data_IF_797283547686
#
_entry.id   IF_797283547686
#
_cell.length_a   1.000
_cell.length_b   1.000
_cell.length_c   1.000
_cell.angle_alpha   90.00
_cell.angle_beta   90.00
_cell.angle_gamma   90.00
#
_symmetry.space_group_name_H-M   'P 1'
#
loop_
_entity.id
_entity.type
_entity.pdbx_description
1 polymer ?
#
# COMPACT_ATOMS: atom_id res chain seq x y z
N UNK A 1 -0.68 -17.72 -5.62
CA UNK A 1 0.22 -17.70 -4.83
C UNK A 1 1.28 -16.88 -5.31
N UNK A 2 1.65 -16.38 -6.34
CA UNK A 2 2.87 -16.00 -6.77
C UNK A 2 2.65 -14.25 -6.94
N UNK A 3 1.54 -13.88 -6.99
CA UNK A 3 1.03 -12.33 -6.67
C UNK A 3 1.13 -12.02 -5.35
N UNK A 4 0.56 -13.10 -4.74
CA UNK A 4 1.37 -12.94 -2.85
C UNK A 4 2.77 -12.75 -2.30
N UNK A 5 3.13 -13.62 -3.08
CA UNK A 5 4.98 -13.32 -2.74
C UNK A 5 5.33 -12.21 -3.33
N UNK A 6 5.01 -11.47 -4.48
CA UNK A 6 5.52 -10.47 -5.13
C UNK A 6 5.07 -9.25 -4.22
N UNK A 7 3.66 -9.35 -3.60
CA UNK A 7 3.26 -8.03 -3.23
C UNK A 7 4.06 -8.15 -1.70
N UNK A 8 4.06 -9.94 -0.78
CA UNK A 8 4.78 -9.62 0.19
C UNK A 8 6.48 -9.07 -0.14
N UNK A 9 6.66 -9.03 -1.19
CA UNK A 9 7.88 -8.45 -1.71
C UNK A 9 7.86 -7.22 -1.69
N UNK A 10 6.72 -6.85 -2.30
CA UNK A 10 6.86 -5.00 -2.55
C UNK A 10 6.37 -4.16 -0.98
N UNK A 11 6.09 -5.35 -0.04
CA UNK A 11 5.59 -4.48 0.72
C UNK A 11 6.45 -4.61 1.86
N UNK A 12 7.17 -5.73 1.78
CA UNK A 12 8.70 -5.48 2.15
C UNK A 12 9.47 -4.61 1.85
N UNK A 13 9.75 -4.25 0.70
CA UNK A 13 10.49 -2.92 0.26
C UNK A 13 9.85 -1.88 0.76
N UNK A 14 8.52 -1.37 0.50
CA UNK A 14 7.90 -0.27 1.08
C UNK A 14 8.15 -0.05 2.70
N UNK A 15 8.01 -1.23 3.38
CA UNK A 15 8.07 -1.27 4.79
C UNK A 15 9.20 -0.89 5.34
N UNK A 16 10.21 -1.57 4.52
CA UNK A 16 11.66 -1.54 4.92
C UNK A 16 12.25 0.04 4.82
N UNK A 17 11.47 0.54 3.69
CA UNK A 17 11.85 2.00 3.47
C UNK A 17 11.01 2.82 4.29
N UNK A 18 10.31 2.87 5.36
CA UNK A 18 9.59 3.99 5.89
C UNK A 18 10.37 3.38 7.36
N UNK A 19 10.90 2.19 7.92
CA UNK A 19 11.08 2.14 9.33
C UNK A 19 12.91 2.29 9.43
N UNK A 20 13.78 3.13 8.51
CA UNK A 20 15.22 3.13 8.10
C UNK A 20 15.47 4.44 7.93
N UNK A 21 14.62 5.59 8.39
CA UNK A 21 14.63 6.81 7.84
C UNK A 21 15.68 7.30 9.04
N UNK A 22 15.93 6.95 10.36
CA UNK A 22 16.82 7.51 11.10
C UNK A 22 18.28 7.03 11.14
N UNK A 23 18.71 5.64 10.02
CA UNK A 23 20.58 5.79 10.40
C UNK A 23 20.74 5.29 8.54
N UNK A 24 21.70 6.50 8.73
CA UNK A 24 22.47 7.25 7.81
C UNK A 24 21.91 7.34 6.22
N UNK A 25 22.13 8.04 5.32
CA UNK A 25 22.09 7.84 3.78
C UNK A 25 23.10 6.71 3.23
N UNK A 26 24.10 6.57 3.79
CA UNK A 26 24.99 5.05 3.31
C UNK A 26 23.78 3.68 3.06
N UNK A 27 23.22 3.75 4.34
CA UNK A 27 21.72 2.46 4.22
C UNK A 27 20.82 2.32 3.06
N UNK A 28 20.26 3.59 2.67
CA UNK A 28 19.89 4.11 1.28
C UNK A 28 20.19 3.72 0.04
N UNK A 29 21.88 4.38 0.57
CA UNK A 29 22.36 4.51 -1.00
C UNK A 29 22.82 3.17 -1.44
N UNK A 30 23.09 2.12 -0.47
CA UNK A 30 23.05 0.77 -0.54
C UNK A 30 22.35 0.00 -1.10
N UNK A 31 20.91 -0.01 -0.41
CA UNK A 31 20.42 -0.23 -1.10
C UNK A 31 19.11 0.03 -2.10
N UNK A 32 18.98 1.13 -2.56
CA UNK A 32 19.61 1.62 -4.20
C UNK A 32 20.67 1.05 -5.26
N UNK A 33 21.54 0.60 -4.86
CA UNK A 33 22.67 0.43 -5.50
C UNK A 33 22.20 -1.00 -6.02
N UNK A 34 21.82 -2.14 -4.86
CA UNK A 34 21.58 -3.47 -5.39
C UNK A 34 20.58 -3.39 -5.96
N UNK A 35 19.39 -3.18 -5.78
CA UNK A 35 18.26 -2.67 -6.70
C UNK A 35 18.83 -2.43 -8.34
N UNK A 36 19.41 -1.46 -8.62
CA UNK A 36 20.18 -1.31 -9.71
C UNK A 36 20.85 -2.25 -10.05
N UNK A 37 21.55 -2.79 -9.68
CA UNK A 37 22.49 -4.12 -10.07
C UNK A 37 21.26 -5.29 -10.73
N UNK A 38 20.38 -5.38 -9.21
CA UNK A 38 19.03 -6.75 -9.85
C UNK A 38 18.23 -5.73 -11.33
N UNK A 39 18.08 -4.83 -11.20
CA UNK A 39 17.49 -4.30 -12.54
C UNK A 39 18.42 -4.50 -14.03
N UNK A 40 19.55 -3.99 -13.68
CA UNK A 40 20.48 -4.45 -14.43
C UNK A 40 20.72 -6.08 -14.91
N UNK A 41 20.61 -6.59 -13.97
CA UNK A 41 20.66 -8.31 -14.17
C UNK A 41 19.26 -8.67 -15.01
N UNK A 42 18.21 -8.54 -14.46
CA UNK A 42 16.85 -8.65 -15.22
C UNK A 42 17.11 -8.39 -16.98
N UNK A 43 17.25 -7.05 -17.27
CA UNK A 43 17.67 -6.43 -18.07
C UNK A 43 18.34 -7.51 -19.34
N UNK A 44 19.58 -7.74 -18.76
CA UNK A 44 20.60 -8.66 -18.98
C UNK A 44 19.83 -9.58 -19.49
N UNK A 45 19.34 -10.37 -18.43
CA UNK A 45 18.69 -11.54 -19.21
C UNK A 45 17.59 -11.68 -20.06
N UNK A 46 17.14 -10.34 -19.82
CA UNK A 46 15.99 -10.24 -20.76
C UNK A 46 16.32 -9.98 -22.37
N UNK A 47 17.62 -9.38 -22.42
CA UNK A 47 18.25 -9.52 -23.88
C UNK A 47 18.56 -11.23 -24.65
N UNK A 48 18.33 -11.84 -23.65
CA UNK A 48 18.75 -13.05 -24.27
C UNK A 48 17.59 -13.94 -24.49
N UNK A 49 16.36 -13.28 -23.80
CA UNK A 49 15.18 -13.87 -23.22
C UNK A 49 13.72 -12.95 -23.76
N UNK A 50 13.76 -11.95 -24.76
CA UNK A 50 13.25 -11.18 -24.89
C UNK A 50 11.34 -11.30 -24.96
N UNK A 51 11.28 -12.37 -25.26
CA UNK A 51 9.70 -12.80 -24.73
C UNK A 51 9.20 -13.40 -23.46
N UNK A 52 10.11 -13.46 -22.64
CA UNK A 52 9.92 -13.70 -21.06
C UNK A 52 8.91 -12.72 -20.59
N UNK A 53 8.00 -13.13 -20.48
CA UNK A 53 7.05 -12.40 -19.40
C UNK A 53 7.35 -12.06 -18.31
N UNK A 54 7.78 -13.76 -17.33
CA UNK A 54 8.92 -13.19 -16.17
C UNK A 54 9.77 -12.54 -15.84
N UNK A 55 10.49 -12.46 -17.15
CA UNK A 55 11.44 -11.88 -16.88
C UNK A 55 11.06 -9.89 -16.83
N UNK A 56 10.20 -9.76 -17.56
CA UNK A 56 9.90 -8.49 -17.96
C UNK A 56 8.99 -7.92 -16.43
N UNK A 57 8.13 -8.69 -15.84
CA UNK A 57 7.71 -8.21 -15.10
C UNK A 57 8.55 -8.05 -13.75
N UNK A 58 9.53 -8.96 -13.48
CA UNK A 58 10.93 -8.87 -12.73
C UNK A 58 11.03 -7.60 -12.67
N UNK A 59 11.14 -7.03 -13.90
CA UNK A 59 12.06 -5.91 -14.56
C UNK A 59 11.41 -4.78 -14.06
N UNK A 60 9.89 -4.95 -14.55
CA UNK A 60 8.85 -3.84 -13.80
C UNK A 60 9.10 -3.70 -12.46
N UNK A 61 8.85 -4.52 -11.66
CA UNK A 61 9.01 -4.82 -10.38
C UNK A 61 10.32 -3.99 -10.02
N UNK A 62 11.20 -4.01 -10.48
CA UNK A 62 12.56 -3.43 -10.05
C UNK A 62 12.64 -1.77 -10.15
N UNK A 63 12.02 -1.52 -11.33
CA UNK A 63 11.67 -0.08 -11.99
C UNK A 63 10.80 0.72 -11.15
N UNK A 64 9.71 -0.32 -10.43
CA UNK A 64 9.08 -0.04 -9.43
C UNK A 64 9.74 0.61 -7.98
N UNK A 65 10.32 -0.12 -7.46
CA UNK A 65 11.52 -0.13 -6.44
C UNK A 65 12.05 1.08 -6.19
N UNK A 66 12.61 1.64 -8.02
CA UNK A 66 13.46 2.41 -7.98
C UNK A 66 12.58 3.59 -8.18
N UNK A 67 11.14 4.05 -8.08
CA UNK A 67 10.15 4.65 -8.53
C UNK A 67 10.55 5.62 -10.16
N UNK A 68 10.74 4.24 -10.79
CA UNK A 68 10.92 4.84 -12.71
C UNK A 68 9.45 4.38 -12.94
N UNK A 69 8.63 5.09 -12.85
CA UNK A 69 7.12 4.29 -12.87
C UNK A 69 6.90 4.53 -14.60
N UNK A 70 7.70 5.55 -15.45
CA UNK A 70 7.50 5.27 -16.93
C UNK A 70 8.13 4.00 -17.67
N UNK A 71 9.34 3.70 -16.83
CA UNK A 71 10.01 2.63 -17.36
C UNK A 71 9.42 1.28 -16.84
N UNK A 72 8.44 1.21 -15.52
CA UNK A 72 7.65 0.27 -15.12
C UNK A 72 6.15 -0.09 -16.47
N UNK A 73 5.57 1.38 -16.34
CA UNK A 73 4.82 0.89 -16.80
C UNK A 73 5.04 0.60 -18.57
N UNK A 74 6.22 1.41 -19.08
CA UNK A 74 6.37 0.77 -20.76
C UNK A 74 6.46 -1.51 -20.20
N UNK A 75 6.80 -1.78 -19.37
CA UNK A 75 7.40 -3.02 -19.22
C UNK A 75 6.40 -3.96 -19.03
N UNK A 76 5.03 -3.45 -17.95
CA UNK A 76 3.38 -3.53 -18.18
C UNK A 76 2.80 -3.78 -19.63
N UNK A 77 3.05 -2.55 -20.39
CA UNK A 77 2.48 -2.65 -21.52
C UNK A 77 2.61 -3.69 -22.27
N UNK A 78 4.13 -3.53 -22.39
CA UNK A 78 4.54 -4.90 -23.31
C UNK A 78 4.15 -5.95 -22.69
N UNK A 79 3.90 -6.48 -21.67
CA UNK A 79 3.13 -7.72 -20.98
C UNK A 79 1.69 -7.86 -21.59
N UNK A 80 0.94 -6.52 -21.59
CA UNK A 80 -0.17 -6.81 -21.63
C UNK A 80 -0.61 -6.76 -23.58
N UNK A 81 0.32 -6.22 -24.26
CA UNK A 81 0.31 -6.57 -25.60
C UNK A 81 0.75 -7.93 -25.97
N UNK A 82 0.95 -8.91 -25.01
CA UNK A 82 0.82 -9.98 -25.81
C UNK A 82 -0.08 -11.32 -24.84
N UNK A 83 -0.31 -10.66 -23.47
CA UNK A 83 -1.30 -11.36 -22.61
C UNK A 83 -2.14 -9.64 -22.38
N UNK A 84 -3.32 -9.36 -22.78
CA UNK A 84 -4.17 -8.33 -22.27
C UNK A 84 -4.37 -8.71 -21.04
N UNK A 85 -4.67 -9.91 -20.12
CA UNK A 85 -5.46 -10.82 -19.75
C UNK A 85 -4.55 -10.83 -18.25
N UNK A 86 -3.51 -10.31 -18.47
CA UNK A 86 -2.21 -11.14 -17.16
C UNK A 86 -2.71 -9.80 -15.82
N UNK A 87 -3.07 -10.93 -14.48
CA UNK A 87 -3.67 -10.19 -13.53
C UNK A 87 -2.84 -9.46 -13.19
N UNK A 88 -1.12 -10.03 -13.11
CA UNK A 88 -0.12 -9.33 -12.02
C UNK A 88 0.02 -7.91 -12.79
N UNK A 89 0.03 -7.76 -14.11
CA UNK A 89 0.91 -6.66 -15.02
C UNK A 89 -0.48 -5.65 -15.27
N UNK A 90 -1.82 -6.31 -14.61
CA UNK A 90 -3.20 -5.27 -14.68
C UNK A 90 -3.07 -4.02 -13.73
N UNK A 91 -2.28 -4.91 -11.91
CA UNK A 91 -2.71 -4.44 -11.28
C UNK A 91 -1.61 -3.68 -10.99
N UNK A 92 0.02 -4.26 -10.84
CA UNK A 92 0.56 -2.77 -11.46
C UNK A 92 0.91 -2.16 -12.29
N UNK A 93 0.25 -2.68 -13.51
CA UNK A 93 0.35 -1.36 -14.50
C UNK A 93 -0.62 0.25 -13.73
N UNK A 94 -1.84 -0.57 -13.43
CA UNK A 94 -2.85 0.37 -12.45
C UNK A 94 -2.23 1.15 -11.21
N UNK A 95 -1.22 0.47 -9.78
CA UNK A 95 -0.70 1.08 -9.40
C UNK A 95 -0.05 2.12 -10.16
N UNK A 96 0.93 1.74 -11.09
CA UNK A 96 2.01 2.71 -11.55
C UNK A 96 1.40 4.32 -12.46
N UNK A 97 0.20 3.62 -12.85
CA UNK A 97 -0.71 4.94 -13.19
C UNK A 97 -1.46 5.76 -12.49
N UNK A 98 -1.38 5.20 -11.13
CA UNK A 98 -1.84 5.86 -10.01
C UNK A 98 -0.63 7.06 -9.96
N UNK A 99 0.47 6.47 -9.63
CA UNK A 99 1.67 7.30 -9.18
C UNK A 99 2.42 8.09 -10.21
N UNK A 100 1.49 7.77 -11.55
CA UNK A 100 1.63 9.20 -12.28
C UNK A 100 -0.08 9.89 -12.81
N UNK A 101 -0.47 9.55 -11.68
CA UNK A 101 -1.97 10.87 -11.73
C UNK A 101 -2.49 10.70 -13.07
N UNK A 102 -2.29 9.29 -13.25
CA UNK A 102 -3.30 8.66 -14.99
C UNK A 102 -4.08 8.13 -13.81
N UNK A 103 -5.13 8.38 -13.08
CA UNK A 103 -6.22 8.06 -12.44
C UNK A 103 -7.39 7.49 -13.34
N UNK A 104 -7.73 7.82 -14.56
CA UNK A 104 -8.55 7.33 -15.82
C UNK A 104 -8.08 6.09 -16.22
N UNK A 105 -6.89 5.70 -16.60
CA UNK A 105 -5.82 4.50 -17.08
C UNK A 105 -5.75 3.28 -15.99
N UNK A 106 -5.48 4.44 -14.80
CA UNK A 106 -5.34 3.39 -13.00
C UNK A 106 -6.89 2.11 -13.00
N UNK A 107 -7.64 3.04 -13.42
CA UNK A 107 -9.15 2.45 -13.28
C UNK A 107 -9.63 1.65 -14.17
N UNK A 108 -9.50 1.89 -15.33
CA UNK A 108 -9.52 0.77 -16.09
C UNK A 108 -8.77 -0.46 -16.01
N UNK A 109 -7.81 -0.55 -15.61
CA UNK A 109 -6.75 -1.68 -15.60
C UNK A 109 -7.11 -2.21 -14.46
N UNK A 110 -7.71 -2.25 -12.83
CA UNK A 110 -8.44 -2.39 -12.19
C UNK A 110 -9.79 -2.94 -12.11
N UNK A 111 -10.76 -2.37 -12.76
CA UNK A 111 -12.17 -2.86 -13.35
C UNK A 111 -11.49 -3.92 -14.57
N UNK A 112 -10.56 -4.07 -15.15
CA UNK A 112 -10.36 -4.96 -16.25
C UNK A 112 -9.99 -6.48 -15.66
N UNK A 113 -8.87 -6.15 -14.60
CA UNK A 113 -8.64 -6.97 -13.28
C UNK A 113 -9.78 -7.63 -12.89
N UNK A 114 -10.68 -6.87 -12.39
CA UNK A 114 -12.17 -7.48 -11.49
C UNK A 114 -13.04 -7.93 -12.52
N UNK A 115 -12.99 -7.72 -13.83
CA UNK A 115 -14.11 -8.60 -14.71
C UNK A 115 -13.03 -9.76 -14.89
N UNK A 116 -11.67 -9.63 -14.93
CA UNK A 116 -11.40 -11.74 -15.28
C UNK A 116 -11.73 -12.56 -13.83
N UNK A 117 -11.29 -11.59 -12.55
CA UNK A 117 -11.28 -11.99 -11.53
C UNK A 117 -12.08 -11.19 -9.91
N UNK A 118 -13.30 -11.43 -10.39
CA UNK A 118 -13.95 -10.75 -9.35
C UNK A 118 -13.99 -10.51 -8.17
N UNK A 119 -13.71 -11.48 -7.52
CA UNK A 119 -12.99 -11.59 -6.31
C UNK A 119 -11.84 -11.06 -5.61
N UNK A 120 -11.13 -10.51 -6.70
CA UNK A 120 -9.69 -9.94 -6.68
C UNK A 120 -9.36 -9.05 -5.34
N UNK A 121 -9.01 -9.21 -4.45
CA UNK A 121 -9.15 -8.71 -2.83
C UNK A 121 -8.45 -7.15 -2.86
N UNK A 122 -7.00 -7.66 -3.58
CA UNK A 122 -6.03 -6.41 -3.93
C UNK A 122 -6.70 -5.23 -4.61
N UNK A 123 -7.27 -5.82 -6.03
CA UNK A 123 -7.57 -5.02 -7.16
C UNK A 123 -9.30 -4.16 -6.59
N UNK A 124 -9.86 -4.61 -5.89
CA UNK A 124 -10.82 -4.00 -5.05
C UNK A 124 -10.46 -2.98 -3.92
N UNK A 125 -9.70 -2.94 -3.49
CA UNK A 125 -9.38 -2.03 -2.52
C UNK A 125 -8.44 -0.88 -3.38
N UNK A 126 -7.73 -1.41 -4.70
CA UNK A 126 -7.07 -0.26 -4.95
C UNK A 126 -7.79 0.17 -5.68
N UNK A 127 -8.90 -0.01 -6.10
CA UNK A 127 -10.13 0.84 -7.05
C UNK A 127 -10.78 1.73 -6.06
N UNK A 128 -11.54 1.21 -4.79
CA UNK A 128 -11.54 1.79 -3.74
C UNK A 128 -10.95 3.09 -3.74
N UNK A 129 -9.06 2.77 -3.26
CA UNK A 129 -8.45 3.94 -2.99
C UNK A 129 -8.28 4.56 -3.69
N UNK A 130 -8.05 4.49 -5.00
CA UNK A 130 -7.92 5.35 -6.14
C UNK A 130 -9.27 6.16 -6.39
N UNK A 131 -10.26 5.55 -5.95
CA UNK A 131 -11.50 6.44 -5.94
C UNK A 131 -11.39 7.35 -5.02
N UNK A 132 -11.33 7.04 -4.13
CA UNK A 132 -11.28 8.47 -2.68
C UNK A 132 -10.11 9.37 -2.99
N UNK A 133 -8.88 9.10 -3.72
CA UNK A 133 -7.61 9.81 -4.24
C UNK A 133 -8.25 10.62 -5.43
N UNK A 134 -8.62 10.10 -5.95
CA UNK A 134 -9.96 10.56 -7.13
C UNK A 134 -11.00 11.53 -6.98
N UNK A 135 -11.28 11.57 -5.83
CA UNK A 135 -12.42 12.03 -5.34
C UNK A 135 -13.98 11.86 -5.68
N UNK A 136 -13.66 10.66 -6.17
CA UNK A 136 -15.31 9.86 -6.44
C UNK A 136 -15.78 9.28 -4.89
N UNK A 137 -15.32 10.05 -3.74
CA UNK A 137 -16.18 9.47 -2.33
C UNK A 137 -17.18 8.57 -2.31
N UNK A 138 -18.13 8.59 -3.22
CA UNK A 138 -19.00 7.92 -3.00
C UNK A 138 -18.60 6.15 -3.24
N UNK A 139 -17.95 6.37 -4.79
CA UNK A 139 -17.82 4.95 -5.28
C UNK A 139 -17.04 4.29 -4.20
N UNK A 140 -15.62 5.22 -3.48
CA UNK A 140 -14.45 4.83 -2.86
C UNK A 140 -15.14 4.09 -1.24
N UNK A 141 -16.41 4.86 -0.86
CA UNK A 141 -16.78 4.20 0.55
C UNK A 141 -17.56 2.82 0.16
N UNK A 142 -18.60 3.09 -1.39
CA UNK A 142 -19.16 2.01 -1.38
C UNK A 142 -18.43 0.60 -1.86
N UNK A 143 -17.13 1.09 -2.57
CA UNK A 143 -16.34 -0.18 -2.59
C UNK A 143 -15.18 -0.60 -1.47
N UNK A 144 -15.13 0.24 -0.72
CA UNK A 144 -14.36 -0.26 0.79
C UNK A 144 -15.41 -1.18 1.68
N UNK A 145 -16.93 -0.71 1.73
CA UNK A 145 -17.81 -1.37 2.05
C UNK A 145 -18.57 -2.67 2.01
N UNK A 146 -18.14 -2.62 0.52
CA UNK A 146 -18.51 -4.35 -0.10
C UNK A 146 -17.33 -4.90 -0.12
N UNK A 147 -16.08 -4.22 -0.32
CA UNK A 147 -14.54 -4.95 0.42
C UNK A 147 -15.31 -5.76 2.41
N UNK A 148 -15.24 -5.05 2.76
CA UNK A 148 -15.08 -5.39 4.34
C UNK A 148 -16.28 -6.56 4.14
N UNK A 149 -17.15 -6.37 3.78
CA UNK A 149 -18.49 -7.57 3.58
C UNK A 149 -18.20 -8.83 3.17
N UNK A 150 -17.52 -8.95 2.08
CA UNK A 150 -16.81 -10.19 1.30
C UNK A 150 -15.61 -10.34 2.46
N UNK A 151 -14.48 -9.93 2.62
CA UNK A 151 -13.62 -10.09 3.66
C UNK A 151 -13.89 -9.76 5.17
N UNK A 152 -14.44 -10.00 6.21
CA UNK A 152 -14.68 -9.51 7.54
C UNK A 152 -14.29 -9.25 8.56
N UNK A 153 -12.89 -10.76 8.04
CA UNK A 153 -11.75 -10.68 9.06
C UNK A 153 -10.47 -9.90 8.50
N UNK A 154 -10.19 -9.06 7.13
CA UNK A 154 -9.24 -8.36 6.76
C UNK A 154 -8.90 -6.89 7.48
N UNK A 155 -7.87 -6.76 8.25
CA UNK A 155 -7.39 -5.48 9.19
C UNK A 155 -7.41 -4.62 8.06
N UNK A 156 -6.98 -5.03 6.91
CA UNK A 156 -6.09 -3.68 6.14
C UNK A 156 -7.68 -3.08 5.60
N UNK A 157 -9.06 -3.89 5.29
CA UNK A 157 -10.17 -3.38 4.95
C UNK A 157 -10.83 -2.79 5.61
N UNK A 158 -10.81 -2.37 6.96
CA UNK A 158 -10.97 -1.49 8.08
C UNK A 158 -9.46 -0.33 8.12
N UNK A 159 -8.63 -0.80 8.07
CA UNK A 159 -7.95 0.34 8.39
C UNK A 159 -7.58 1.21 6.63
N UNK A 160 -8.05 1.08 6.14
CA UNK A 160 -8.66 1.70 4.78
C UNK A 160 -9.63 2.23 5.13
N UNK A 161 -10.61 1.87 5.19
CA UNK A 161 -11.99 3.16 5.61
C UNK A 161 -11.29 3.79 6.91
N UNK A 162 -10.81 3.45 8.06
CA UNK A 162 -10.75 4.35 8.52
C UNK A 162 -9.84 5.71 8.31
N UNK A 163 -9.36 5.54 7.30
CA UNK A 163 -7.98 6.45 6.91
C UNK A 163 -8.91 7.38 5.94
N UNK A 164 -9.86 7.07 5.26
CA UNK A 164 -11.12 7.56 4.22
C UNK A 164 -11.53 8.45 5.14
N UNK A 165 -12.17 8.16 6.49
CA UNK A 165 -13.17 8.35 7.53
C UNK A 165 -12.07 9.57 8.16
N UNK A 166 -10.55 9.39 8.51
CA UNK A 166 -10.22 10.45 9.30
C UNK A 166 -9.52 11.65 8.63
N UNK A 167 -9.56 11.26 7.11
CA UNK A 167 -9.09 12.56 5.86
C UNK A 167 -10.29 13.08 5.99
N UNK A 168 -11.60 12.69 6.42
CA UNK A 168 -12.89 13.52 6.44
C UNK A 168 -13.09 14.13 7.92
N UNK A 169 -12.04 13.76 8.51
CA UNK A 169 -12.77 14.46 9.85
C UNK A 169 -13.47 13.67 10.73
N UNK A 170 -14.19 12.14 10.38
CA UNK A 170 -14.78 11.42 10.40
C UNK A 170 -14.32 11.11 11.66
N UNK A 171 -13.94 11.01 12.96
CA UNK A 171 -13.27 10.46 13.63
C UNK A 171 -13.61 9.39 14.56
N UNK A 172 -14.79 9.90 15.03
CA UNK A 172 -15.67 8.85 15.62
C UNK A 172 -15.84 7.42 14.90
N UNK A 173 -16.11 7.43 13.62
CA UNK A 173 -15.86 6.21 12.68
C UNK A 173 -14.52 5.52 12.63
N UNK A 174 -13.48 6.91 12.20
CA UNK A 174 -11.98 6.42 12.02
C UNK A 174 -11.81 5.37 13.28
N UNK A 175 -12.09 6.02 14.70
CA UNK A 175 -11.60 5.06 15.80
C UNK A 175 -12.47 3.52 16.01
N UNK A 176 -13.67 3.60 15.45
CA UNK A 176 -13.99 2.42 15.34
C UNK A 176 -13.68 1.12 14.47
N UNK A 177 -13.16 1.70 13.24
CA UNK A 177 -12.82 1.05 12.51
C UNK A 177 -11.19 0.87 12.48
N UNK A 178 -10.25 1.69 12.96
CA UNK A 178 -9.13 0.91 13.52
C UNK A 178 -9.19 0.33 14.34
N UNK A 179 -9.98 0.39 15.76
CA UNK A 179 -10.11 -0.73 16.81
C UNK A 179 -10.42 -2.37 15.96
N UNK A 180 -11.20 -1.97 15.18
CA UNK A 180 -11.37 -3.42 14.45
C UNK A 180 -10.34 -3.94 13.85
N UNK A 181 -9.49 -3.13 13.03
CA UNK A 181 -8.60 -3.58 12.27
C UNK A 181 -7.06 -4.11 13.46
N UNK A 182 -7.57 -2.99 14.73
CA UNK A 182 -6.19 -3.69 15.79
C UNK A 182 -6.79 -4.86 16.24
N UNK A 183 -8.32 -5.54 16.50
CA UNK A 183 -8.77 -6.23 16.71
C UNK A 183 -8.20 -7.76 16.15
N UNK A 184 -8.02 -7.84 14.40
CA UNK A 184 -7.28 -8.51 13.78
C UNK A 184 -5.90 -8.85 13.69
N UNK A 185 -5.21 -7.70 13.77
CA UNK A 185 -4.20 -7.35 13.87
C UNK A 185 -3.28 -6.91 15.14
N UNK A 186 -3.51 -7.41 16.24
CA UNK A 186 -2.80 -6.18 17.12
C UNK A 186 -1.69 -5.71 17.33
N UNK A 187 -0.58 -6.53 16.69
CA UNK A 187 0.59 -5.86 16.94
C UNK A 187 1.05 -4.32 15.41
N UNK A 188 0.05 -4.58 15.06
CA UNK A 188 0.43 -3.58 13.72
C UNK A 188 0.37 -2.02 14.14
N UNK A 189 2.05 -1.22 14.20
CA UNK A 189 2.35 -0.21 14.24
C UNK A 189 1.57 1.11 14.39
N UNK A 190 1.33 0.84 12.69
CA UNK A 190 0.67 1.87 12.13
C UNK A 190 -1.34 1.82 12.50
N UNK A 191 -1.53 0.74 12.73
CA UNK A 191 -2.91 0.86 13.27
C UNK A 191 -2.98 1.53 15.01
N UNK A 192 -2.39 1.33 15.42
CA UNK A 192 -2.29 2.11 16.50
C UNK A 192 -1.76 3.28 16.71
N UNK A 193 -0.88 3.75 16.10
CA UNK A 193 -0.46 5.32 15.98
C UNK A 193 -1.75 6.01 15.16
N UNK A 194 -2.01 5.22 13.95
CA UNK A 194 -3.23 6.54 13.54
C UNK A 194 -4.57 6.50 14.60
N UNK A 195 -5.19 5.45 15.36
CA UNK A 195 -5.76 5.28 16.31
C UNK A 195 -5.73 6.44 17.06
N UNK A 196 -4.34 6.10 17.66
CA UNK A 196 -3.94 7.41 18.79
C UNK A 196 -3.68 8.70 18.51
N UNK A 197 -3.67 9.03 16.83
CA UNK A 197 -4.15 10.21 16.48
C UNK A 197 -5.33 10.99 16.25
N UNK A 198 -6.24 10.05 16.01
CA UNK A 198 -7.86 10.11 16.35
C UNK A 198 -8.55 10.54 17.74
N UNK A 199 -7.34 9.67 18.51
CA UNK A 199 -8.24 10.09 19.69
C UNK A 199 -7.97 11.21 20.18
N UNK A 200 -6.65 11.91 20.06
CA UNK A 200 -6.49 12.99 20.35
C UNK A 200 -7.28 14.20 19.64
N UNK A 201 -7.49 13.80 18.52
CA UNK A 201 -8.59 14.59 18.18
C UNK A 201 -9.65 14.46 18.47
N UNK A 202 -10.43 13.60 19.10
CA UNK A 202 -11.34 13.43 20.14
C UNK A 202 -11.50 13.42 21.43
N UNK A 203 -9.88 14.33 21.91
CA UNK A 203 -9.58 14.56 23.10
C UNK A 203 -10.27 13.72 24.02
N UNK A 204 -10.05 12.12 23.68
CA UNK A 204 -9.55 10.96 24.76
C UNK A 204 -8.21 10.92 25.11
N UNK A 205 -7.92 11.51 25.87
CA UNK A 205 -6.23 11.79 26.09
C UNK A 205 -6.03 10.44 26.76
N UNK A 206 -6.86 9.72 27.44
CA UNK A 206 -6.47 8.59 28.64
C UNK A 206 -6.12 7.58 27.61
N UNK A 207 -7.05 7.25 26.84
CA UNK A 207 -7.03 6.48 25.30
C UNK A 207 -6.10 6.57 24.45
N UNK A 208 -5.63 7.63 24.03
CA UNK A 208 -4.70 7.91 22.89
C UNK A 208 -3.40 8.02 23.60
N UNK A 209 -2.92 7.81 25.45
CA UNK A 209 -1.86 7.08 26.39
C UNK A 209 -1.78 5.64 26.00
N UNK A 210 -2.94 5.26 25.84
CA UNK A 210 -2.82 3.42 25.93
C UNK A 210 -2.29 3.08 24.66
N UNK A 211 -2.66 3.49 23.86
CA UNK A 211 -2.18 3.27 22.12
C UNK A 211 -1.08 3.93 22.23
N UNK A 212 -0.12 4.87 22.74
CA UNK A 212 1.13 5.58 22.82
C UNK A 212 1.72 4.16 23.58
N UNK A 213 1.51 4.08 25.14
CA UNK A 213 2.30 2.83 25.83
C UNK A 213 2.42 1.68 24.79
N UNK A 214 1.31 1.19 23.96
CA UNK A 214 1.33 -0.15 23.65
C UNK A 214 2.13 -0.20 21.92
N UNK A 215 2.58 1.11 21.77
CA UNK A 215 3.72 1.75 20.69
C UNK A 215 5.11 1.09 21.38
N UNK A 216 5.22 1.77 22.50
CA UNK A 216 6.70 1.65 23.10
C UNK A 216 6.96 0.15 23.31
N UNK A 217 5.72 -0.88 23.70
CA UNK A 217 6.09 -2.24 23.96
C UNK A 217 6.64 -2.88 22.82
N UNK A 218 5.75 -2.32 21.46
CA UNK A 218 6.36 -2.59 20.22
C UNK A 218 7.72 -2.50 20.34
N UNK A 219 8.46 -1.58 20.82
CA UNK A 219 9.18 -1.09 20.36
C UNK A 219 9.66 0.25 19.55
N UNK A 220 8.70 1.40 19.75
CA UNK A 220 8.62 2.23 18.98
C UNK A 220 9.47 3.31 20.12
N UNK A 221 10.41 3.70 20.24
CA UNK A 221 11.25 4.85 20.69
C UNK A 221 10.47 5.98 21.13
N UNK A 222 10.08 6.38 22.51
CA UNK A 222 9.56 7.50 22.88
C UNK A 222 9.92 8.68 22.20
N UNK A 223 10.92 8.85 21.76
CA UNK A 223 11.55 10.31 20.67
C UNK A 223 10.80 10.18 19.89
N UNK A 224 10.61 8.92 19.53
CA UNK A 224 9.54 9.19 17.72
C UNK A 224 8.40 9.67 17.93
N UNK A 225 7.52 8.97 19.22
CA UNK A 225 6.45 9.81 19.83
C UNK A 225 6.31 11.38 20.26
N UNK A 226 6.81 11.77 20.40
CA UNK A 226 7.36 12.98 21.32
C UNK A 226 6.02 13.88 20.42
N UNK A 227 5.80 14.05 19.54
CA UNK A 227 4.65 15.18 19.14
C UNK A 227 3.67 14.62 19.52
N UNK A 228 3.05 13.25 20.06
CA UNK A 228 1.96 12.86 20.25
C UNK A 228 1.88 13.02 21.65
N UNK A 229 2.55 12.98 22.49
CA UNK A 229 2.67 13.14 23.96
C UNK A 229 2.86 14.20 24.18
N UNK A 230 3.47 15.28 23.24
CA UNK A 230 2.99 16.78 23.35
C UNK A 230 1.70 17.37 23.07
N UNK A 231 1.25 17.07 22.44
CA UNK A 231 -0.17 16.96 22.11
C UNK A 231 -1.31 16.02 23.52
N UNK A 232 -0.89 16.27 24.46
CA UNK A 232 -1.33 15.10 25.39
C UNK A 232 -1.50 15.98 26.65
N UNK A 233 -0.48 16.69 26.74
CA UNK A 233 0.12 17.72 27.63
C UNK A 233 -1.14 19.01 27.87
#
# INVERSE_FOLDING_TARGET
MMISKLMIFMNRCLTLALMWMISTGIAVAQNSNAMRDSLKAASDSLAFHPESVALRLQKASWNVCLHEWEYAKEEYDRVLAKDENNPTALYFRAYVNEKLSRYNFARQDYEHLLYIVPGNFEAQLGLALLNEKDKHYTEAFDGINRLINQYPDSAVAYAARANMERERKMYSLAEFDYSEAIKRCPNEQDYLLSRAFVRIQLKKKEEALEDLRSLEKLGVSRVALKEFYDKLK
#
